data_IF_517472272872
#
_entry.id   IF_517472272872
#
_cell.length_a   1.000
_cell.length_b   1.000
_cell.length_c   1.000
_cell.angle_alpha   90.00
_cell.angle_beta   90.00
_cell.angle_gamma   90.00
#
_symmetry.space_group_name_H-M   'P 1'
#
loop_
_entity.id
_entity.type
_entity.pdbx_description
1 polymer ?
#
# COMPACT_ATOMS: atom_id res chain seq x y z
N UNK A 1 -10.81 -11.60 -58.84
CA UNK A 1 -11.24 -10.89 -57.35
C UNK A 1 -11.05 -11.37 -56.20
N UNK A 2 -9.59 -11.18 -55.73
CA UNK A 2 -9.63 -11.62 -54.08
C UNK A 2 -10.28 -10.84 -52.81
N UNK A 3 -11.05 -10.94 -52.54
CA UNK A 3 -11.76 -10.18 -51.37
C UNK A 3 -10.56 -10.39 -49.89
N UNK A 4 -9.94 -9.70 -50.06
CA UNK A 4 -9.38 -9.59 -48.67
C UNK A 4 -10.20 -9.12 -47.12
N UNK A 5 -9.92 -10.16 -46.27
CA UNK A 5 -10.74 -10.04 -45.40
C UNK A 5 -9.91 -9.42 -44.10
N UNK A 6 -10.05 -8.02 -44.01
CA UNK A 6 -8.81 -7.83 -42.76
C UNK A 6 -9.98 -7.67 -41.37
N UNK A 7 -8.96 -8.91 -40.40
CA UNK A 7 -9.39 -8.96 -39.38
C UNK A 7 -9.24 -7.83 -38.15
N UNK A 8 -9.81 -7.17 -37.87
CA UNK A 8 -9.50 -5.91 -36.83
C UNK A 8 -9.36 -6.84 -35.55
N UNK A 9 -8.45 -7.13 -34.98
CA UNK A 9 -7.95 -7.65 -33.82
C UNK A 9 -8.47 -6.54 -32.38
N UNK A 10 -9.29 -6.46 -32.00
CA UNK A 10 -9.48 -5.11 -30.77
C UNK A 10 -8.88 -6.27 -29.24
N UNK A 11 -7.71 -5.61 -29.21
CA UNK A 11 -6.98 -5.48 -27.94
C UNK A 11 -7.67 -5.26 -26.92
N UNK A 12 -8.43 -5.95 -26.23
CA UNK A 12 -8.85 -6.18 -25.14
C UNK A 12 -8.01 -5.37 -23.67
N UNK A 13 -7.62 -4.06 -23.48
CA UNK A 13 -7.43 -4.07 -22.37
C UNK A 13 -8.16 -4.54 -21.31
N UNK A 14 -7.88 -5.57 -20.42
CA UNK A 14 -8.21 -5.15 -19.10
C UNK A 14 -7.98 -4.64 -18.04
N UNK A 15 -8.10 -3.11 -17.90
CA UNK A 15 -7.81 -2.52 -16.45
C UNK A 15 -7.91 -3.39 -15.40
N UNK A 16 -7.38 -3.23 -14.07
CA UNK A 16 -7.97 -4.21 -13.66
C UNK A 16 -8.38 -2.93 -12.40
N UNK A 17 -9.44 -2.44 -12.17
CA UNK A 17 -9.77 -1.29 -11.18
C UNK A 17 -9.70 -2.12 -9.73
N UNK A 18 -8.70 -1.81 -8.65
CA UNK A 18 -9.46 -1.86 -7.90
C UNK A 18 -10.35 -1.11 -7.17
N UNK A 19 -11.37 -1.69 -6.71
CA UNK A 19 -12.68 -0.88 -6.09
C UNK A 19 -12.26 0.10 -5.22
N UNK A 20 -12.09 1.24 -4.62
CA UNK A 20 -12.37 1.94 -3.86
C UNK A 20 -13.23 1.59 -2.66
N UNK A 21 -13.11 1.24 -1.39
CA UNK A 21 -13.70 0.97 -1.01
C UNK A 21 -13.88 2.01 0.43
N UNK A 22 -15.26 2.27 1.08
CA UNK A 22 -15.26 3.04 2.36
C UNK A 22 -15.77 2.33 3.36
N UNK A 23 -14.54 2.27 4.49
CA UNK A 23 -15.11 1.68 6.01
C UNK A 23 -15.67 2.91 7.06
N UNK A 24 -16.38 2.07 7.77
CA UNK A 24 -16.68 3.15 8.79
C UNK A 24 -16.43 2.46 10.11
N UNK A 25 -16.07 3.79 10.93
CA UNK A 25 -15.98 3.51 12.55
C UNK A 25 -16.58 4.45 13.28
N UNK A 26 -17.17 3.90 14.11
CA UNK A 26 -18.40 4.66 15.73
C UNK A 26 -17.38 5.27 16.29
N UNK A 27 -17.46 6.72 16.70
CA UNK A 27 -17.29 7.31 17.54
C UNK A 27 -18.07 7.41 18.90
N UNK A 28 -17.91 6.68 19.89
CA UNK A 28 -19.14 7.12 20.92
C UNK A 28 -17.95 7.40 22.97
N UNK A 29 -18.81 6.84 23.61
CA UNK A 29 -18.07 7.32 24.63
C UNK A 29 -17.08 6.44 24.81
N UNK A 30 -16.01 7.24 24.83
CA UNK A 30 -14.49 6.67 25.07
C UNK A 30 -13.92 5.30 24.41
N UNK A 31 -14.52 5.38 23.13
CA UNK A 31 -13.86 4.48 22.21
C UNK A 31 -14.39 4.60 20.27
N UNK A 32 -13.69 4.14 19.55
CA UNK A 32 -13.93 3.69 18.33
C UNK A 32 -14.06 2.18 18.29
N UNK A 33 -14.93 2.09 16.87
CA UNK A 33 -15.26 0.36 17.10
C UNK A 33 -15.52 0.43 15.51
N UNK A 34 -15.04 -0.44 14.54
CA UNK A 34 -13.48 -1.33 15.42
C UNK A 34 -12.51 -0.25 15.61
N UNK A 35 -11.76 -1.28 16.73
CA UNK A 35 -10.77 -0.30 17.26
C UNK A 35 -9.39 -0.54 16.37
N UNK A 36 -9.50 -1.69 15.67
CA UNK A 36 -8.20 -2.01 14.75
C UNK A 36 -9.00 -2.03 13.58
N UNK A 37 -8.59 -1.51 12.33
CA UNK A 37 -9.25 -1.68 10.94
C UNK A 37 -8.02 -1.50 9.41
N UNK A 38 -8.59 -2.75 9.46
CA UNK A 38 -7.18 -3.32 7.58
C UNK A 38 -8.24 -2.89 6.44
N UNK A 39 -7.36 -1.84 5.85
CA UNK A 39 -7.69 -1.29 4.52
C UNK A 39 -6.50 -1.20 3.49
N UNK A 40 -7.35 -0.97 2.11
CA UNK A 40 -6.46 -1.13 1.07
C UNK A 40 -5.73 0.75 0.79
N UNK A 41 -4.68 0.61 0.21
CA UNK A 41 -4.25 1.87 -0.27
C UNK A 41 -5.53 2.30 -1.49
N UNK A 42 -6.04 3.35 -0.86
CA UNK A 42 -7.20 3.94 -1.85
C UNK A 42 -8.43 4.21 -1.32
N UNK A 43 -8.71 3.27 -0.10
CA UNK A 43 -9.69 2.74 0.51
C UNK A 43 -10.18 4.16 1.45
N UNK A 44 -10.86 5.22 1.81
CA UNK A 44 -11.54 5.84 2.78
C UNK A 44 -12.12 5.14 4.15
N UNK A 45 -11.77 5.87 4.91
CA UNK A 45 -12.22 5.98 6.25
C UNK A 45 -13.10 6.91 6.78
N UNK A 46 -14.63 6.58 7.33
CA UNK A 46 -15.43 7.79 7.52
C UNK A 46 -15.65 7.60 9.11
N UNK A 47 -15.54 8.20 10.13
CA UNK A 47 -15.93 8.48 11.14
C UNK A 47 -17.54 9.43 11.37
N UNK A 48 -17.98 8.13 12.35
CA UNK A 48 -19.26 8.56 12.38
C UNK A 48 -19.91 8.75 13.73
N UNK A 49 -20.45 9.93 14.40
CA UNK A 49 -20.56 10.20 15.98
C UNK A 49 -21.61 9.04 16.58
N UNK A 50 -21.65 8.45 17.53
CA UNK A 50 -22.30 7.42 18.31
C UNK A 50 -23.45 8.35 19.49
N UNK A 51 -22.49 9.52 19.74
CA UNK A 51 -22.64 10.37 21.09
C UNK A 51 -21.69 11.10 21.40
N UNK A 52 -22.04 12.07 22.17
CA UNK A 52 -20.64 12.55 22.73
C UNK A 52 -20.32 13.78 21.62
N UNK A 53 -18.47 14.43 22.56
CA UNK A 53 -18.40 15.50 21.66
C UNK A 53 -16.92 14.95 21.73
N UNK A 54 -16.31 14.79 20.17
CA UNK A 54 -15.26 13.96 19.63
C UNK A 54 -14.55 14.14 18.32
N UNK A 55 -13.64 13.87 18.26
CA UNK A 55 -12.64 14.71 17.12
C UNK A 55 -12.05 12.92 16.87
N UNK A 56 -10.89 13.03 15.49
CA UNK A 56 -10.27 12.15 15.58
C UNK A 56 -8.96 12.87 15.07
N UNK A 57 -7.63 12.71 15.78
CA UNK A 57 -6.49 12.46 15.95
C UNK A 57 -5.47 11.76 15.58
N UNK A 58 -4.58 11.93 14.53
CA UNK A 58 -3.68 10.93 13.93
C UNK A 58 -2.27 11.87 14.22
N UNK A 59 -2.64 12.99 14.53
CA UNK A 59 -0.99 13.68 14.56
C UNK A 59 -0.47 13.38 16.10
N UNK A 60 -1.00 14.18 17.35
CA UNK A 60 -0.31 14.23 18.33
C UNK A 60 -0.51 13.01 19.40
N UNK A 61 -0.22 12.37 19.90
CA UNK A 61 -0.95 11.10 20.86
C UNK A 61 -1.28 12.09 22.03
N UNK A 62 -2.59 12.26 22.48
CA UNK A 62 -2.76 12.96 23.40
C UNK A 62 -2.93 12.64 24.86
N UNK A 63 -2.10 11.45 25.06
CA UNK A 63 -2.29 10.82 26.24
C UNK A 63 -0.26 11.31 26.43
N UNK A 64 0.74 11.17 25.42
CA UNK A 64 2.25 11.53 25.66
C UNK A 64 2.66 12.22 25.57
N UNK A 65 1.79 13.25 24.45
CA UNK A 65 2.03 14.69 23.89
C UNK A 65 2.93 14.39 22.78
N UNK A 66 3.81 13.31 21.91
CA UNK A 66 4.07 12.76 21.31
C UNK A 66 3.81 12.41 20.12
N UNK A 67 4.05 12.95 18.90
CA UNK A 67 4.02 12.31 17.43
C UNK A 67 4.04 11.44 17.23
N UNK A 68 2.50 11.00 16.53
CA UNK A 68 2.07 9.57 16.25
C UNK A 68 2.87 8.54 15.32
N UNK A 69 4.01 9.52 14.69
CA UNK A 69 5.19 9.29 13.61
C UNK A 69 4.30 8.44 12.23
N UNK A 70 2.79 8.68 11.89
CA UNK A 70 2.28 8.01 10.77
C UNK A 70 2.48 8.42 9.66
N UNK A 71 2.23 7.76 8.84
CA UNK A 71 3.12 8.25 7.65
C UNK A 71 2.58 9.39 6.95
N UNK A 72 1.44 9.68 7.39
CA UNK A 72 0.72 10.63 6.93
C UNK A 72 -0.05 11.44 8.08
N UNK A 73 -0.17 12.50 8.90
CA UNK A 73 -0.73 13.24 9.88
C UNK A 73 -1.84 13.48 9.12
N UNK A 74 -2.87 13.09 10.10
CA UNK A 74 -4.28 13.65 9.99
C UNK A 74 -5.14 14.62 11.06
N UNK A 75 -5.96 14.88 10.86
CA UNK A 75 -7.15 15.70 12.33
C UNK A 75 -8.51 15.96 11.41
N UNK A 76 -9.33 16.10 12.62
CA UNK A 76 -10.65 16.55 12.20
C UNK A 76 -10.59 17.62 13.75
N UNK A 77 -11.91 18.22 12.72
CA UNK A 77 -12.64 19.56 14.30
C UNK A 77 -13.43 18.38 15.14
N UNK A 78 -13.87 18.84 16.09
CA UNK A 78 -14.77 18.04 17.01
C UNK A 78 -16.24 17.91 16.68
N UNK A 79 -16.67 17.51 17.06
CA UNK A 79 -18.59 17.52 16.79
C UNK A 79 -19.34 16.92 17.93
N UNK A 80 -20.31 17.27 18.29
CA UNK A 80 -21.54 16.71 18.84
C UNK A 80 -22.45 16.22 18.50
N UNK A 81 -22.57 15.86 17.26
CA UNK A 81 -23.88 16.05 16.59
C UNK A 81 -24.01 14.63 16.19
N UNK A 82 -24.85 14.00 16.69
CA UNK A 82 -25.02 12.15 16.48
C UNK A 82 -25.49 12.29 15.41
N UNK A 83 -24.82 10.95 14.87
CA UNK A 83 -25.01 10.64 13.08
C UNK A 83 -24.24 11.38 12.40
N UNK A 84 -23.26 12.34 12.73
CA UNK A 84 -22.65 13.34 12.09
C UNK A 84 -21.14 12.85 11.71
N UNK A 85 -21.07 12.95 10.32
CA UNK A 85 -19.41 12.16 9.73
C UNK A 85 -18.56 13.37 10.83
N UNK A 86 -17.83 13.14 11.74
CA UNK A 86 -17.09 13.53 12.74
C UNK A 86 -15.67 13.73 11.43
N UNK A 87 -15.08 13.14 10.62
CA UNK A 87 -13.74 12.86 9.84
C UNK A 87 -14.60 11.83 8.48
N UNK A 88 -13.52 12.22 7.61
CA UNK A 88 -13.38 11.28 6.08
C UNK A 88 -12.38 11.35 5.43
N UNK A 89 -11.34 10.43 5.70
CA UNK A 89 -9.93 10.54 4.98
C UNK A 89 -10.02 9.21 4.67
N UNK A 90 -9.42 9.50 3.15
CA UNK A 90 -8.76 8.60 2.13
C UNK A 90 -7.67 8.36 2.27
N UNK A 91 -7.21 6.99 2.75
CA UNK A 91 -5.54 6.79 2.64
C UNK A 91 -5.29 6.23 1.21
N UNK A 92 -4.05 7.08 1.54
CA UNK A 92 -2.88 6.80 0.10
C UNK A 92 -1.69 6.14 0.04
N UNK A 93 -1.20 6.16 1.43
CA UNK A 93 0.40 5.88 1.82
C UNK A 93 -0.11 4.40 2.43
N UNK A 94 0.65 3.11 1.93
CA UNK A 94 0.43 2.33 3.28
C UNK A 94 1.15 2.33 4.63
N UNK A 95 0.83 1.64 5.47
CA UNK A 95 1.81 1.58 6.88
C UNK A 95 0.35 1.85 7.75
N UNK A 96 1.21 1.83 9.35
CA UNK A 96 0.22 1.89 10.67
C UNK A 96 -0.42 3.35 10.93
N UNK A 97 -1.41 3.80 11.05
CA UNK A 97 -2.33 4.90 11.57
C UNK A 97 -2.87 4.85 12.56
N UNK A 98 -1.67 5.24 13.59
CA UNK A 98 -2.33 5.35 15.08
C UNK A 98 -2.85 6.68 15.30
N UNK A 99 -4.40 6.77 16.00
CA UNK A 99 -5.00 7.94 16.46
C UNK A 99 -5.83 7.95 17.52
N UNK A 100 -6.11 8.96 18.27
CA UNK A 100 -6.88 8.98 19.66
C UNK A 100 -8.20 10.35 19.26
N UNK A 101 -8.56 10.41 20.21
CA UNK A 101 -9.46 11.59 20.43
C UNK A 101 -9.27 12.36 21.56
N UNK A 102 -8.58 13.54 20.60
CA UNK A 102 -7.98 14.69 21.48
C UNK A 102 -8.94 15.55 22.71
N UNK A 103 -10.23 15.11 22.89
CA UNK A 103 -11.21 15.83 23.72
C UNK A 103 -10.94 15.47 25.32
N UNK A 104 -10.35 16.86 25.96
CA UNK A 104 -10.17 16.04 27.03
C UNK A 104 -9.01 14.89 27.99
N UNK A 105 -9.98 13.78 28.60
CA UNK A 105 -9.44 12.86 29.11
C UNK A 105 -9.65 11.51 28.38
N UNK A 106 -10.49 11.59 26.93
CA UNK A 106 -11.33 10.90 25.90
C UNK A 106 -9.95 9.75 25.67
N UNK A 107 -8.72 10.25 25.08
CA UNK A 107 -7.59 9.34 24.65
C UNK A 107 -7.29 8.36 26.60
N UNK A 108 -7.06 8.76 27.30
CA UNK A 108 -6.44 8.31 28.24
C UNK A 108 -7.96 7.23 29.06
N UNK A 109 -9.18 7.27 28.91
CA UNK A 109 -10.12 6.08 28.81
C UNK A 109 -9.78 5.56 27.88
N UNK A 110 -9.62 5.43 27.07
CA UNK A 110 -9.20 4.36 25.62
C UNK A 110 -10.04 4.65 24.76
N UNK A 111 -10.16 5.91 24.32
CA UNK A 111 -10.25 6.31 22.90
C UNK A 111 -9.29 6.53 21.81
N UNK A 112 -9.40 5.42 21.67
CA UNK A 112 -8.25 5.25 20.63
C UNK A 112 -8.08 4.17 19.41
N UNK A 113 -7.23 4.38 18.17
CA UNK A 113 -7.68 3.44 17.14
C UNK A 113 -6.41 3.50 16.22
N UNK A 114 -6.48 2.20 15.50
CA UNK A 114 -5.80 1.98 15.00
C UNK A 114 -6.28 1.86 13.05
N UNK A 115 -5.35 2.34 12.02
CA UNK A 115 -6.02 1.67 10.91
C UNK A 115 -4.60 1.10 10.05
N UNK A 116 -4.58 -0.22 10.04
CA UNK A 116 -3.36 -0.54 8.82
C UNK A 116 -3.95 0.12 7.39
N UNK A 117 -2.64 0.44 7.09
CA UNK A 117 -3.08 0.27 5.44
C UNK A 117 -2.41 -0.20 4.55
N UNK A 118 -2.90 -0.91 4.09
CA UNK A 118 -1.83 -2.63 3.27
C UNK A 118 -2.08 -2.04 1.71
N UNK A 119 -0.81 -1.75 1.41
CA UNK A 119 -0.27 -1.83 -0.11
C UNK A 119 -1.33 -2.43 -1.20
N UNK A 120 -1.66 -1.97 -2.28
CA UNK A 120 -2.48 -2.37 -3.12
C UNK A 120 -1.48 -3.71 -3.63
N UNK A 121 -1.51 -5.29 -3.35
CA UNK A 121 -0.75 -6.43 -3.78
C UNK A 121 -1.44 -6.24 -5.53
N UNK A 122 -0.63 -5.61 -6.72
CA UNK A 122 -0.87 -6.14 -7.79
C UNK A 122 -0.27 -7.71 -7.56
N UNK A 123 -1.30 -8.39 -7.72
CA UNK A 123 -1.22 -9.86 -7.95
C UNK A 123 -0.04 -10.33 -9.53
N UNK A 124 -0.34 -8.98 -10.37
CA UNK A 124 0.74 -8.98 -11.25
C UNK A 124 2.11 -9.12 -11.34
N UNK A 125 2.71 -9.70 -10.97
CA UNK A 125 4.22 -9.71 -11.06
C UNK A 125 4.64 -8.61 -12.14
N UNK A 126 4.97 -7.07 -11.72
CA UNK A 126 4.99 -6.28 -12.87
C UNK A 126 6.93 -6.74 -13.53
N UNK A 127 7.54 -7.20 -12.94
CA UNK A 127 8.85 -7.82 -13.71
C UNK A 127 8.38 -9.26 -13.80
N UNK A 128 9.10 -9.48 -14.96
CA UNK A 128 8.74 -11.15 -14.99
C UNK A 128 10.48 -11.99 -15.47
N UNK A 129 10.53 -12.03 -14.85
CA UNK A 129 12.57 -13.29 -15.82
C UNK A 129 11.62 -13.95 -17.16
N UNK A 130 12.23 -13.79 -17.90
CA UNK A 130 12.38 -13.98 -19.20
C UNK A 130 13.48 -15.47 -19.21
N UNK A 131 14.28 -15.13 -18.94
CA UNK A 131 15.52 -15.79 -19.05
C UNK A 131 16.82 -15.42 -18.43
N UNK A 132 17.57 -16.29 -18.19
CA UNK A 132 19.02 -16.37 -18.14
C UNK A 132 20.34 -16.13 -18.49
N UNK A 133 20.94 -15.69 -19.84
CA UNK A 133 21.60 -15.59 -20.10
C UNK A 133 23.31 -15.88 -19.68
N UNK A 134 23.68 -17.23 -20.04
CA UNK A 134 25.10 -17.71 -19.20
C UNK A 134 26.17 -17.64 -20.73
N UNK A 135 26.53 -16.69 -20.56
CA UNK A 135 27.86 -16.69 -21.92
C UNK A 135 29.03 -17.72 -21.77
N UNK A 136 29.02 -18.38 -21.24
CA UNK A 136 30.21 -19.51 -20.36
C UNK A 136 30.19 -20.10 -22.06
N UNK A 137 31.30 -20.05 -22.76
CA UNK A 137 31.43 -20.31 -23.92
C UNK A 137 33.12 -20.64 -24.12
N UNK A 138 34.14 -21.49 -24.19
CA UNK A 138 35.06 -21.15 -24.43
C UNK A 138 35.54 -21.64 -25.97
N UNK A 139 34.71 -21.61 -26.47
CA UNK A 139 33.89 -21.86 -27.87
C UNK A 139 33.67 -20.99 -29.04
N UNK A 140 33.07 -19.87 -28.70
CA UNK A 140 32.73 -18.44 -29.60
C UNK A 140 33.84 -18.05 -29.50
N UNK A 141 34.24 -17.70 -30.70
CA UNK A 141 35.78 -16.42 -30.91
C UNK A 141 35.24 -14.92 -31.05
N UNK A 142 34.00 -14.85 -30.91
CA UNK A 142 33.86 -13.42 -30.68
C UNK A 142 34.23 -12.69 -29.28
N UNK A 143 33.75 -14.06 -27.97
CA UNK A 143 33.56 -13.13 -27.08
C UNK A 143 35.15 -13.61 -26.36
N UNK A 144 36.12 -12.76 -26.30
CA UNK A 144 37.30 -13.36 -25.40
C UNK A 144 37.33 -12.28 -24.30
N UNK A 145 36.04 -12.50 -23.09
CA UNK A 145 36.23 -11.68 -22.20
C UNK A 145 35.41 -12.36 -21.06
N UNK A 146 35.68 -12.35 -20.17
CA UNK A 146 35.00 -13.14 -18.78
C UNK A 146 33.85 -13.27 -18.94
N UNK A 147 33.31 -14.25 -18.73
CA UNK A 147 31.81 -14.76 -18.54
C UNK A 147 31.16 -13.75 -18.38
N UNK A 148 30.14 -13.52 -19.17
CA UNK A 148 29.01 -12.20 -19.03
C UNK A 148 27.68 -13.30 -18.46
N UNK A 149 26.88 -12.56 -17.59
CA UNK A 149 25.72 -13.03 -17.29
C UNK A 149 24.84 -12.05 -17.54
N UNK A 150 23.95 -12.23 -18.66
CA UNK A 150 22.49 -11.31 -18.34
C UNK A 150 21.39 -11.45 -17.86
N UNK A 151 20.47 -11.20 -17.05
CA UNK A 151 19.50 -11.01 -16.73
C UNK A 151 18.42 -10.53 -17.64
N UNK A 152 17.09 -11.00 -18.32
CA UNK A 152 16.28 -10.82 -18.90
C UNK A 152 14.87 -10.42 -18.25
N UNK A 153 14.75 -9.39 -18.13
CA UNK A 153 13.22 -9.16 -17.15
C UNK A 153 12.17 -8.25 -18.00
N UNK A 154 11.80 -8.48 -18.09
CA UNK A 154 10.27 -7.70 -18.89
C UNK A 154 9.35 -7.50 -17.88
N UNK A 155 8.84 -6.04 -17.95
CA UNK A 155 8.09 -5.16 -17.18
C UNK A 155 6.37 -5.48 -17.71
N UNK A 156 5.62 -6.31 -16.76
CA UNK A 156 4.51 -6.75 -17.61
C UNK A 156 3.15 -5.60 -17.24
N UNK A 157 3.65 -4.31 -16.66
CA UNK A 157 2.41 -3.01 -16.36
C UNK A 157 3.89 -2.14 -16.06
N UNK A 158 3.37 -1.00 -15.94
CA UNK A 158 4.29 0.15 -15.82
C UNK A 158 4.84 -0.05 -14.36
N UNK A 159 5.87 0.30 -14.21
CA UNK A 159 6.74 0.10 -13.07
C UNK A 159 6.94 1.37 -12.27
N UNK A 160 6.23 1.92 -11.24
CA UNK A 160 5.92 3.19 -10.70
C UNK A 160 7.21 3.53 -10.19
N UNK A 161 7.66 2.20 -9.62
CA UNK A 161 9.10 2.41 -8.34
C UNK A 161 9.68 1.36 -8.52
N UNK A 162 10.99 1.40 -9.01
CA UNK A 162 11.79 -0.10 -9.39
C UNK A 162 12.50 0.20 -7.82
N UNK A 163 12.93 0.86 -7.05
CA UNK A 163 13.64 0.17 -5.54
C UNK A 163 12.81 -0.30 -5.13
N UNK A 164 11.66 -0.88 -5.29
CA UNK A 164 11.24 -1.98 -4.31
C UNK A 164 11.45 -3.64 -4.33
N UNK A 165 11.99 -3.01 -5.75
CA UNK A 165 12.83 -4.44 -6.36
C UNK A 165 14.00 -4.63 -5.94
N UNK A 166 14.69 -5.91 -5.71
CA UNK A 166 16.16 -6.58 -5.48
C UNK A 166 16.28 -7.66 -6.56
N UNK A 167 17.39 -7.61 -7.12
CA UNK A 167 18.05 -8.69 -7.29
C UNK A 167 19.70 -9.35 -6.58
N UNK A 168 19.00 -10.63 -5.79
CA UNK A 168 20.36 -11.42 -5.19
C UNK A 168 20.62 -12.01 -5.94
N UNK A 169 21.87 -12.13 -6.40
CA UNK A 169 22.71 -12.89 -7.37
C UNK A 169 23.56 -14.11 -6.50
N UNK A 170 23.14 -15.51 -6.08
CA UNK A 170 23.59 -16.32 -5.49
C UNK A 170 24.42 -16.95 -6.37
N UNK A 171 25.88 -16.86 -6.13
CA UNK A 171 26.84 -17.65 -6.96
C UNK A 171 27.16 -19.09 -6.39
N UNK A 172 26.71 -20.20 -7.71
CA UNK A 172 26.72 -21.78 -7.16
C UNK A 172 26.92 -22.24 -5.77
N UNK A 173 25.06 -22.06 -5.71
CA UNK A 173 24.64 -22.81 -4.31
C UNK A 173 25.35 -22.94 -2.39
N UNK A 174 26.46 -22.04 -2.68
CA UNK A 174 26.37 -21.17 -1.52
C UNK A 174 25.77 -20.02 -1.23
N UNK A 175 24.86 -20.04 0.07
CA UNK A 175 23.79 -19.31 0.86
C UNK A 175 24.93 -18.31 1.26
N UNK A 176 24.63 -16.95 0.85
CA UNK A 176 25.48 -15.85 1.30
C UNK A 176 24.70 -15.91 2.44
N UNK A 177 26.02 -15.68 3.56
CA UNK A 177 25.83 -15.79 5.06
C UNK A 177 25.65 -14.34 5.21
N UNK A 178 24.44 -13.54 5.59
CA UNK A 178 24.34 -12.60 6.15
C UNK A 178 25.21 -12.40 7.55
N UNK A 179 25.75 -11.56 7.37
CA UNK A 179 26.47 -11.00 8.67
C UNK A 179 25.69 -9.73 8.34
#
# INVERSE_FOLDING_TARGET
>A
MKKIISILSIALCFFNFSAQTTHTVNAGSYYYTPTNLTVQVGDSVIWINDGGFHDVNGNINSITNQPFNNPVTFDSPSTNTVGAVIFAYKFTVPGIYNYDCSVGSHAANGMVGIVTVNATSNSNSELALKGVLDLHGSSNPIYSGTDGKAIHLIALADITDLSIYSLDVVSNGSLASNN
#
